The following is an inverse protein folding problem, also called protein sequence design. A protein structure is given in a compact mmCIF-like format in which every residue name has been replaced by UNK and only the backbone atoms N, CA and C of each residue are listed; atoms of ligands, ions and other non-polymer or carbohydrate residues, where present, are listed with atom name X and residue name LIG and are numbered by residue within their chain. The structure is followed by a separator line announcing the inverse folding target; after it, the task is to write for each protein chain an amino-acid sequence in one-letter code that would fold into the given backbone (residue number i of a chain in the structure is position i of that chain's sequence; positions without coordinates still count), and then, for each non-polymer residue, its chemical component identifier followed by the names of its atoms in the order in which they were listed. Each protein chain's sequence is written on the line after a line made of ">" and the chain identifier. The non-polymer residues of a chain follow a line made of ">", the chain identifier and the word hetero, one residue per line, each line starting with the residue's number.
data_IF_137720398573
#
_entry.id   IF_137720398573
#
_cell.length_a   1.000
_cell.length_b   1.000
_cell.length_c   1.000
_cell.angle_alpha   90.00
_cell.angle_beta   90.00
_cell.angle_gamma   90.00
#
_symmetry.space_group_name_H-M   'P 1'
#
loop_
_entity.id
_entity.type
_entity.pdbx_description
1 polymer ?
#
# COMPACT_ATOMS: atom_id res chain seq x y z
N UNK A 1 -6.83 7.10 18.62
CA UNK A 1 -7.64 6.17 18.64
C UNK A 1 -6.66 5.60 17.74
N UNK A 2 -6.16 4.01 17.11
CA UNK A 2 -5.56 3.63 16.11
C UNK A 2 -7.05 2.97 15.49
N UNK A 3 -6.99 3.58 14.36
CA UNK A 3 -8.00 2.61 13.66
C UNK A 3 -8.03 1.37 12.99
N UNK A 4 -8.69 0.25 13.66
CA UNK A 4 -8.25 -1.09 13.24
C UNK A 4 -9.13 -1.89 12.32
N UNK A 5 -8.30 -2.24 10.84
CA UNK A 5 -8.52 -2.67 9.91
C UNK A 5 -8.86 -4.22 10.15
N UNK A 6 -10.26 -4.33 9.64
CA UNK A 6 -11.12 -5.26 10.16
C UNK A 6 -11.35 -6.17 8.97
N UNK A 7 -11.96 -7.63 8.96
CA UNK A 7 -11.73 -8.72 8.10
C UNK A 7 -13.02 -7.68 6.97
N UNK A 8 -13.45 -7.89 5.65
CA UNK A 8 -14.06 -6.90 4.71
C UNK A 8 -14.08 -5.71 4.97
N UNK A 9 -13.07 -4.54 5.90
CA UNK A 9 -13.06 -3.24 5.66
C UNK A 9 -12.24 -2.86 4.00
N UNK A 10 -14.16 -2.14 3.54
CA UNK A 10 -14.06 -1.54 2.16
C UNK A 10 -13.55 -0.02 2.46
N UNK A 11 -12.76 -0.04 1.73
CA UNK A 11 -12.39 1.61 1.27
C UNK A 11 -11.52 2.07 2.50
N UNK A 12 -10.89 1.07 3.43
CA UNK A 12 -9.64 1.33 4.01
C UNK A 12 -8.51 2.39 3.32
N UNK A 13 -7.81 3.64 3.43
CA UNK A 13 -6.98 3.94 2.98
C UNK A 13 -5.18 3.83 3.74
N UNK A 14 -4.89 2.65 2.55
CA UNK A 14 -3.57 2.34 2.45
C UNK A 14 -2.43 3.24 1.88
N UNK A 15 -1.58 4.04 2.69
CA UNK A 15 -0.95 5.14 2.20
C UNK A 15 0.28 4.59 2.50
N UNK A 16 0.99 4.30 1.03
CA UNK A 16 2.58 4.09 1.41
C UNK A 16 3.34 5.70 1.19
N UNK A 17 3.99 5.77 2.00
CA UNK A 17 5.49 6.81 1.65
C UNK A 17 6.45 6.24 1.07
N UNK A 18 6.64 6.61 0.00
CA UNK A 18 8.53 6.20 -0.75
C UNK A 18 9.29 7.49 0.00
N UNK A 19 10.23 7.17 0.74
CA UNK A 19 11.30 7.78 1.29
C UNK A 19 12.69 7.19 0.48
N UNK A 20 13.82 8.09 0.59
CA UNK A 20 15.35 7.63 0.47
C UNK A 20 16.23 8.30 0.70
N UNK A 21 16.51 7.68 1.64
CA UNK A 21 17.84 8.31 2.84
C UNK A 21 16.73 9.45 3.90
N UNK A 22 15.46 8.89 4.12
CA UNK A 22 14.98 10.12 5.18
C UNK A 22 13.94 10.97 4.16
N UNK A 23 14.33 10.81 2.85
CA UNK A 23 14.00 12.32 2.45
C UNK A 23 12.59 11.65 1.19
N UNK A 24 11.13 12.35 1.85
CA UNK A 24 10.44 11.94 0.47
C UNK A 24 10.90 12.00 -1.07
N UNK A 25 10.46 10.89 -1.93
CA UNK A 25 11.29 11.00 -3.27
C UNK A 25 10.11 11.24 -3.78
N UNK A 26 10.35 11.84 -5.15
CA UNK A 26 9.44 12.85 -5.90
C UNK A 26 8.60 11.10 -6.80
N UNK A 27 7.16 11.17 -6.99
CA UNK A 27 7.12 10.18 -7.83
C UNK A 27 5.87 10.65 -8.65
N UNK A 28 5.67 12.19 -8.74
CA UNK A 28 4.82 12.75 -9.37
C UNK A 28 4.88 12.14 -11.47
N UNK A 29 6.15 12.24 -11.57
CA UNK A 29 6.35 11.36 -12.74
C UNK A 29 6.27 9.92 -12.93
N UNK A 30 5.63 9.06 -12.07
CA UNK A 30 5.72 7.90 -12.38
C UNK A 30 4.55 7.55 -13.18
N UNK A 31 5.22 6.56 -13.89
CA UNK A 31 4.57 5.73 -15.22
C UNK A 31 3.37 5.13 -14.40
N UNK A 32 3.80 4.07 -13.10
CA UNK A 32 2.96 3.02 -12.89
C UNK A 32 3.25 3.04 -10.98
N UNK A 33 2.06 3.13 -10.78
CA UNK A 33 2.43 3.23 -9.15
C UNK A 33 1.33 1.48 -8.39
N UNK A 34 2.05 0.92 -7.93
CA UNK A 34 1.61 -0.59 -7.43
C UNK A 34 1.80 -0.81 -6.08
N UNK A 35 0.91 -1.19 -5.21
CA UNK A 35 0.82 -1.67 -3.84
C UNK A 35 0.81 -2.82 -3.72
N UNK A 36 1.87 -3.97 -3.69
CA UNK A 36 1.50 -4.98 -3.01
C UNK A 36 0.91 -5.36 -1.62
N UNK A 37 0.32 -6.40 -1.59
CA UNK A 37 -0.76 -6.85 -0.45
C UNK A 37 -0.20 -8.20 -0.33
N UNK A 38 0.48 -8.67 0.37
CA UNK A 38 0.68 -9.97 1.05
C UNK A 38 -0.06 -10.50 2.08
N UNK A 39 -0.93 -11.16 1.66
CA UNK A 39 -2.75 -11.81 2.79
C UNK A 39 -1.53 -12.90 3.31
N UNK A 40 -2.01 -13.54 4.56
CA UNK A 40 -1.67 -13.77 5.30
C UNK A 40 -1.34 -15.79 5.34
N UNK A 41 -2.30 -16.00 4.06
CA UNK A 41 -1.84 -17.35 3.52
C UNK A 41 -0.99 -17.45 2.54
N UNK A 42 -0.46 -16.14 1.91
CA UNK A 42 0.93 -16.05 1.67
C UNK A 42 0.19 -15.12 -0.20
N UNK A 43 -0.71 -15.52 -0.62
CA UNK A 43 -1.55 -14.63 -1.65
C UNK A 43 -0.47 -13.41 -1.63
N UNK A 44 -0.22 -12.92 -2.84
CA UNK A 44 -0.09 -11.87 -3.22
C UNK A 44 -0.68 -10.84 -3.83
N UNK A 45 -1.37 -9.88 -3.81
CA UNK A 45 -2.87 -8.84 -4.91
C UNK A 45 -1.65 -7.67 -5.02
N UNK A 46 -2.04 -7.98 -6.17
CA UNK A 46 -1.38 -6.35 -6.78
C UNK A 46 -2.40 -5.42 -7.37
N UNK A 47 -2.14 -4.24 -6.47
CA UNK A 47 -3.24 -3.38 -6.65
C UNK A 47 -2.56 -1.99 -7.49
N UNK A 48 -3.12 -1.45 -8.29
CA UNK A 48 -2.82 0.08 -8.48
C UNK A 48 -3.21 1.00 -7.98
N UNK A 49 -2.37 1.36 -7.33
CA UNK A 49 -2.48 3.05 -6.50
C UNK A 49 -2.32 4.11 -7.07
N UNK A 50 -3.17 5.35 -6.45
CA UNK A 50 -3.17 6.45 -6.99
C UNK A 50 -1.74 7.40 -5.69
N UNK A 51 -2.04 8.47 -6.40
CA UNK A 51 -1.17 9.26 -6.09
C UNK A 51 -1.95 10.44 -4.95
N UNK A 52 -1.42 10.25 -3.85
CA UNK A 52 -2.58 11.37 -2.63
C UNK A 52 -2.62 12.83 -3.53
N UNK A 53 -1.57 13.30 -3.60
CA UNK A 53 -1.57 14.53 -4.25
C UNK A 53 -0.81 15.30 -5.55
N UNK A 54 0.15 15.60 -5.36
CA UNK A 54 0.84 15.67 -6.97
C UNK A 54 1.90 14.67 -7.03
N UNK A 55 1.90 13.85 -5.57
CA UNK A 55 3.25 12.73 -5.96
C UNK A 55 4.95 13.48 -5.52
N UNK A 56 4.92 14.92 -5.22
CA UNK A 56 6.12 15.55 -4.44
C UNK A 56 6.66 14.78 -3.25
N UNK A 57 5.36 14.62 -2.68
CA UNK A 57 5.30 13.97 -0.78
C UNK A 57 5.64 12.20 -1.04
N UNK A 58 6.25 12.11 -2.27
CA UNK A 58 6.34 10.41 -2.01
C UNK A 58 5.15 9.77 -1.80
N UNK A 59 4.00 10.12 -1.71
CA UNK A 59 2.99 9.87 -0.95
C UNK A 59 1.82 8.87 -2.08
N UNK A 60 1.61 7.87 -1.98
CA UNK A 60 0.49 6.76 -2.99
C UNK A 60 -0.40 6.54 -1.66
N UNK A 61 -1.62 6.14 -2.15
CA UNK A 61 -2.45 4.96 -1.86
C UNK A 61 -3.05 4.34 -2.83
N UNK A 62 -3.80 3.36 -1.90
CA UNK A 62 -4.79 2.25 -2.08
C UNK A 62 -6.01 1.94 -1.75
N UNK A 63 -7.10 2.05 -2.08
CA UNK A 63 -8.42 1.74 -1.37
C UNK A 63 -8.67 0.43 -0.92
N UNK A 64 -8.32 -0.12 -0.05
CA UNK A 64 -9.56 -1.44 -0.19
C UNK A 64 -10.50 -1.88 -0.79
N UNK A 65 -10.94 -2.79 -1.65
CA UNK A 65 -11.81 -3.27 -2.12
C UNK A 65 -12.32 -4.84 -1.18
N UNK A 66 -13.41 -5.13 -1.27
CA UNK A 66 -14.22 -5.90 -1.22
C UNK A 66 -13.88 -7.64 -1.69
N UNK A 67 -13.20 -8.23 -0.71
CA UNK A 67 -12.21 -9.51 -1.05
C UNK A 67 -10.88 -9.20 -1.01
N UNK A 68 -10.33 -7.92 -0.57
CA UNK A 68 -8.77 -7.59 -0.86
C UNK A 68 -8.61 -8.14 1.08
N UNK A 69 -9.48 -7.55 1.75
CA UNK A 69 -9.19 -8.15 3.34
C UNK A 69 -10.19 -9.38 4.02
N UNK A 70 -10.25 -10.07 3.10
CA UNK A 70 -11.05 -11.52 3.42
C UNK A 70 -10.80 -12.37 4.27
N UNK A 71 -9.51 -12.16 4.62
CA UNK A 71 -8.93 -13.30 5.57
C UNK A 71 -8.56 -12.30 6.95
N UNK A 72 -8.86 -12.63 8.10
CA UNK A 72 -7.88 -11.94 9.19
C UNK A 72 -6.33 -12.64 9.71
N UNK A 73 -5.55 -11.41 9.60
CA UNK A 73 -4.53 -12.05 10.34
C UNK A 73 -3.04 -11.04 9.83
N UNK A 74 -1.74 -11.48 9.53
CA UNK A 74 -0.91 -10.97 9.74
C UNK A 74 -0.69 -10.49 8.02
N UNK A 75 -1.17 -9.21 7.63
CA UNK A 75 -0.69 -8.55 6.17
C UNK A 75 0.63 -7.82 6.24
N UNK A 76 1.05 -8.14 4.97
CA UNK A 76 2.36 -7.12 4.34
C UNK A 76 2.16 -6.34 3.47
N UNK A 77 2.26 -4.94 3.36
CA UNK A 77 2.44 -4.30 2.20
C UNK A 77 3.66 -3.75 1.87
N UNK A 78 3.97 -3.55 0.81
CA UNK A 78 4.97 -3.40 0.25
C UNK A 78 4.79 -2.09 -1.53
N UNK A 79 5.01 -1.22 -1.30
CA UNK A 79 4.58 -0.15 -2.47
C UNK A 79 6.04 -0.89 -3.72
N UNK A 80 5.64 -0.31 -4.85
CA UNK A 80 6.27 0.06 -6.32
C UNK A 80 6.18 1.22 -7.06
N UNK A 81 7.28 1.64 -7.31
CA UNK A 81 6.82 2.85 -8.15
C UNK A 81 7.76 2.36 -9.33
N UNK A 82 6.97 2.71 -10.65
CA UNK A 82 7.98 2.60 -11.78
C UNK A 82 8.24 4.03 -12.33
N UNK A 83 9.36 4.97 -12.56
CA UNK A 83 9.44 5.98 -13.12
C UNK A 83 10.50 5.83 -14.55
N UNK A 84 10.19 6.51 -15.32
CA UNK A 84 11.40 6.51 -16.50
C UNK A 84 12.71 6.29 -16.20
N UNK A 85 13.37 6.51 -15.08
CA UNK A 85 14.99 5.92 -14.55
C UNK A 85 14.91 4.93 -14.01
N UNK A 86 13.63 4.64 -14.10
CA UNK A 86 14.42 3.28 -12.87
C UNK A 86 12.59 2.62 -12.21
N UNK A 87 12.85 1.48 -11.74
CA UNK A 87 12.00 0.60 -10.69
C UNK A 87 12.12 0.77 -9.26
N UNK A 88 11.68 1.18 -8.47
CA UNK A 88 11.59 1.19 -6.75
C UNK A 88 10.63 0.82 -6.26
N UNK A 89 11.48 0.44 -5.31
CA UNK A 89 10.61 -0.78 -4.22
C UNK A 89 10.76 0.09 -2.55
N UNK A 90 9.55 -0.13 -2.08
CA UNK A 90 9.59 0.39 -0.21
C UNK A 90 9.74 -0.63 0.40
N UNK A 91 10.24 -0.57 2.08
CA UNK A 91 10.19 -1.42 2.64
C UNK A 91 9.18 -1.78 2.53
N UNK A 92 8.85 -3.21 3.20
CA UNK A 92 7.85 -4.30 3.34
C UNK A 92 7.41 -3.48 5.15
N UNK A 93 6.10 -3.24 4.94
CA UNK A 93 5.60 -3.04 6.32
C UNK A 93 4.54 -3.97 6.58
N UNK A 94 4.35 -4.56 8.20
CA UNK A 94 3.24 -5.25 7.85
C UNK A 94 1.93 -4.49 9.17
N UNK A 95 1.09 -5.39 8.85
CA UNK A 95 -0.10 -4.22 9.96
C UNK A 95 -1.05 -5.75 9.75
N UNK A 96 -2.06 -5.43 11.19
CA UNK A 96 -2.63 -6.85 11.66
C UNK A 96 -4.31 -6.42 11.17
N UNK A 97 -5.17 -7.60 10.74
CA UNK A 97 -6.48 -7.36 10.17
C UNK A 97 -6.66 -8.19 11.18
N UNK A 98 -7.92 -7.51 11.92
CA UNK A 98 -8.72 -8.48 13.06
C UNK A 98 -10.11 -8.82 12.63
N UNK A 99 -10.63 -9.87 13.13
CA UNK A 99 -11.72 -10.49 12.59
C UNK A 99 -12.90 -9.95 13.01
N UNK A 100 -13.98 -9.55 12.07
CA UNK A 100 -15.19 -9.36 12.78
C UNK A 100 -15.88 -10.12 13.76
N UNK A 101 -16.52 -9.73 14.54
CA UNK A 101 -17.15 -10.72 15.82
C UNK A 101 -18.04 -11.97 15.19
#
# INVERSE_FOLDING_TARGET
>A
MASQIHQNDVGTKLLVTVTDDGSAVDISAASSLTIFLKQPDGDVLEKSATLNTSGEDGKMYYLTVLGDLDKAGTYKIQGKVVISTGTFYTSISTFKVHCNL
#
